data_IF_349351041355
#
_entry.id   IF_349351041355
#
_cell.length_a   1.000
_cell.length_b   1.000
_cell.length_c   1.000
_cell.angle_alpha   90.00
_cell.angle_beta   90.00
_cell.angle_gamma   90.00
#
_symmetry.space_group_name_H-M   'P 1'
#
loop_
_entity.id
_entity.type
_entity.pdbx_description
1 polymer ?
#
# COMPACT_ATOMS: atom_id res chain seq x y z
N UNK A 1 -11.10 9.33 -4.24
CA UNK A 1 -11.18 8.83 -5.18
C UNK A 1 -9.96 7.33 -5.52
N UNK A 2 -8.93 7.04 -4.52
CA UNK A 2 -7.99 6.31 -4.13
C UNK A 2 -9.01 4.59 -4.21
N UNK A 3 -10.39 4.22 -3.27
CA UNK A 3 -11.11 3.00 -3.01
C UNK A 3 -12.07 3.13 -4.21
N UNK A 4 -12.31 4.33 -4.53
CA UNK A 4 -13.53 4.10 -6.08
C UNK A 4 -12.62 3.78 -7.27
N UNK A 5 -11.64 4.22 -7.24
CA UNK A 5 -10.70 3.49 -8.43
C UNK A 5 -10.29 1.88 -8.78
N UNK A 6 -10.10 1.28 -7.20
CA UNK A 6 -10.05 -0.04 -6.80
C UNK A 6 -11.53 -0.89 -6.83
N UNK A 7 -12.77 -0.08 -7.51
CA UNK A 7 -13.90 -0.53 -7.08
C UNK A 7 -14.19 -1.07 -5.57
N UNK A 8 -14.09 -0.45 -4.65
CA UNK A 8 -13.56 -0.43 -2.89
C UNK A 8 -14.81 0.88 -2.75
N UNK A 9 -16.14 0.79 -2.15
CA UNK A 9 -16.90 1.74 -1.56
C UNK A 9 -17.63 1.26 -0.49
N UNK A 10 -17.21 0.55 0.39
CA UNK A 10 -17.42 0.42 1.53
C UNK A 10 -16.85 1.67 2.66
N UNK A 11 -17.56 2.04 3.40
CA UNK A 11 -17.17 2.91 4.53
C UNK A 11 -16.10 1.84 5.76
N UNK A 12 -16.36 0.69 5.62
CA UNK A 12 -14.45 -0.18 6.16
C UNK A 12 -13.75 0.29 6.17
N UNK A 13 -13.28 0.67 4.66
CA UNK A 13 -12.28 1.12 3.69
C UNK A 13 -11.91 1.88 4.34
N UNK A 14 -12.73 2.91 4.14
CA UNK A 14 -12.82 4.41 4.17
C UNK A 14 -12.15 5.16 5.94
N UNK A 15 -12.83 4.25 6.63
CA UNK A 15 -12.28 4.40 8.17
C UNK A 15 -11.33 3.18 8.19
N UNK A 16 -10.26 2.45 8.15
CA UNK A 16 -9.82 1.76 8.27
C UNK A 16 -8.63 3.07 7.60
N UNK A 17 -8.67 3.62 6.55
CA UNK A 17 -7.45 4.27 5.73
C UNK A 17 -7.67 5.61 7.23
N UNK A 18 -8.20 6.37 7.35
CA UNK A 18 -8.60 7.10 8.58
C UNK A 18 -7.79 6.64 9.37
N UNK A 19 -7.99 5.49 10.17
CA UNK A 19 -7.41 5.21 11.85
C UNK A 19 -5.91 5.12 11.49
N UNK A 20 -5.96 4.17 10.18
CA UNK A 20 -4.11 4.05 10.22
C UNK A 20 -3.89 4.98 9.82
N UNK A 21 -4.23 6.26 9.00
CA UNK A 21 -3.16 7.23 8.50
C UNK A 21 -2.88 7.90 9.95
N UNK A 22 -3.91 7.99 11.24
CA UNK A 22 -3.70 8.91 12.12
C UNK A 22 -2.62 8.47 13.40
N UNK A 23 -2.76 6.87 13.08
CA UNK A 23 -1.80 6.08 13.73
C UNK A 23 -0.55 6.26 13.62
N UNK A 24 -0.34 5.97 12.12
CA UNK A 24 0.99 5.77 11.54
C UNK A 24 1.97 7.44 11.47
N UNK A 25 0.74 8.16 11.55
CA UNK A 25 1.26 9.85 11.09
C UNK A 25 1.63 10.12 12.44
N UNK A 26 1.34 10.08 14.02
CA UNK A 26 0.70 10.38 15.29
C UNK A 26 -0.15 11.45 14.60
N UNK A 27 -0.91 11.27 13.99
CA UNK A 27 -2.09 12.62 13.66
C UNK A 27 -2.10 13.82 12.99
N UNK A 28 -0.31 13.84 12.03
CA UNK A 28 -0.18 14.54 11.26
C UNK A 28 1.46 15.54 12.46
N UNK A 29 2.02 15.21 13.10
CA UNK A 29 3.04 15.26 13.98
C UNK A 29 4.24 14.60 12.96
N UNK A 30 4.18 13.58 12.42
CA UNK A 30 4.77 12.69 11.23
C UNK A 30 4.51 12.61 10.36
N UNK A 31 5.31 13.29 9.21
CA UNK A 31 4.33 13.19 8.06
C UNK A 31 5.52 13.31 6.93
N UNK A 32 6.68 13.30 7.80
CA UNK A 32 7.98 12.92 7.11
C UNK A 32 9.10 12.33 7.98
N UNK A 33 9.34 11.02 7.53
CA UNK A 33 10.23 10.03 7.89
C UNK A 33 11.25 10.92 8.54
N UNK A 34 11.84 11.13 10.22
CA UNK A 34 12.51 11.29 10.69
C UNK A 34 13.67 10.86 10.66
N UNK A 35 13.63 9.22 10.37
CA UNK A 35 14.82 8.17 10.07
C UNK A 35 14.41 7.58 8.50
N UNK A 36 15.68 7.04 7.97
CA UNK A 36 15.02 6.08 6.76
C UNK A 36 14.30 5.11 6.87
N UNK A 37 14.14 4.57 8.57
CA UNK A 37 13.48 3.14 8.46
C UNK A 37 11.77 3.86 8.67
N UNK A 38 11.40 4.98 8.84
CA UNK A 38 10.05 5.57 9.42
C UNK A 38 8.92 5.17 8.22
N UNK A 39 9.32 5.11 6.63
CA UNK A 39 8.32 4.85 6.16
C UNK A 39 7.88 6.20 5.34
N UNK A 40 7.09 5.91 4.27
CA UNK A 40 6.99 7.56 3.72
C UNK A 40 5.51 7.56 3.51
N UNK A 41 5.27 9.02 3.77
CA UNK A 41 3.87 9.59 4.09
C UNK A 41 2.90 9.77 5.19
N UNK A 42 2.20 10.09 5.26
CA UNK A 42 1.21 10.17 5.94
C UNK A 42 0.79 8.02 6.57
N UNK A 43 1.08 7.51 5.76
CA UNK A 43 0.37 5.94 5.82
C UNK A 43 2.14 5.11 6.35
N UNK A 44 3.43 5.64 6.48
CA UNK A 44 4.55 5.36 7.25
C UNK A 44 4.98 3.80 6.20
N UNK A 45 4.68 4.06 4.96
CA UNK A 45 4.41 3.10 4.00
C UNK A 45 6.55 2.27 4.03
N UNK A 46 7.16 1.47 4.01
CA UNK A 46 8.11 1.28 3.86
C UNK A 46 8.59 1.02 2.11
N UNK A 47 9.38 1.60 1.60
CA UNK A 47 9.83 1.09 0.12
C UNK A 47 9.81 -0.21 -0.27
N UNK A 48 10.82 -1.39 0.95
CA UNK A 48 10.18 -2.62 0.83
C UNK A 48 9.35 -3.60 0.45
N UNK A 49 8.14 -2.52 1.09
CA UNK A 49 6.01 -3.60 1.68
C UNK A 49 6.28 -2.72 0.18
N UNK A 50 6.48 -1.28 -0.21
CA UNK A 50 6.27 -0.97 -1.99
C UNK A 50 5.91 -1.95 -2.73
N UNK A 51 7.49 -2.32 -2.93
CA UNK A 51 8.37 -3.25 -3.92
C UNK A 51 7.43 -4.63 -3.66
N UNK A 52 7.37 -5.47 -2.56
CA UNK A 52 6.68 -6.42 -2.23
C UNK A 52 5.60 -6.56 -2.96
N UNK A 53 4.49 -5.33 -2.61
CA UNK A 53 3.09 -5.40 -3.32
C UNK A 53 3.08 -5.39 -4.84
N UNK A 54 3.80 -4.74 -5.17
CA UNK A 54 4.58 -4.48 -6.96
C UNK A 54 4.56 -6.14 -7.04
N UNK A 55 5.63 -6.31 -6.82
CA UNK A 55 6.26 -7.72 -7.28
C UNK A 55 5.15 -9.06 -7.13
N UNK A 56 5.08 -9.02 -5.81
CA UNK A 56 4.33 -10.58 -5.06
C UNK A 56 2.86 -10.44 -5.54
N UNK A 57 1.76 -9.34 -5.50
CA UNK A 57 0.72 -9.29 -5.49
C UNK A 57 -0.01 -8.59 -6.70
N UNK A 58 0.62 -7.57 -7.30
CA UNK A 58 0.24 -6.68 -8.47
C UNK A 58 0.62 -7.14 -9.63
N UNK A 59 2.17 -8.10 -10.01
CA UNK A 59 2.23 -8.72 -11.22
C UNK A 59 1.65 -9.87 -11.47
N UNK A 60 0.77 -10.35 -10.65
CA UNK A 60 -0.15 -11.46 -11.18
C UNK A 60 -1.88 -10.65 -11.23
N UNK A 61 -1.94 -9.67 -11.30
CA UNK A 61 -3.21 -8.93 -11.52
C UNK A 61 -2.85 -7.46 -12.20
N UNK A 62 -3.00 -7.51 -13.69
CA UNK A 62 -2.64 -6.89 -14.42
C UNK A 62 -3.35 -5.79 -14.40
N UNK A 63 -4.47 -5.67 -14.71
CA UNK A 63 -5.50 -4.56 -14.57
C UNK A 63 -5.54 -3.80 -12.72
N UNK A 64 -5.43 -4.61 -12.38
CA UNK A 64 -5.56 -3.99 -10.89
C UNK A 64 -4.08 -3.13 -10.78
N UNK A 65 -3.00 -3.33 -11.52
CA UNK A 65 -1.38 -2.98 -11.37
C UNK A 65 -1.65 -1.67 -12.29
N UNK A 66 -2.67 -1.94 -13.56
CA UNK A 66 -2.42 -1.06 -14.47
C UNK A 66 -3.43 0.38 -13.82
N UNK A 67 -4.13 -0.08 -13.09
CA UNK A 67 -5.28 0.76 -12.47
C UNK A 67 -4.45 1.78 -11.54
N UNK A 68 -3.63 0.91 -10.81
CA UNK A 68 -2.91 1.72 -9.56
C UNK A 68 -1.67 2.45 -10.19
N UNK A 69 -1.35 2.11 -11.61
CA UNK A 69 0.32 2.78 -11.89
C UNK A 69 -0.94 4.24 -12.26
N UNK A 70 -2.00 4.01 -13.19
CA UNK A 70 -2.50 5.58 -13.51
C UNK A 70 -3.17 6.22 -12.65
N UNK A 71 -3.09 5.56 -11.20
CA UNK A 71 -3.19 6.85 -9.92
C UNK A 71 -1.85 7.71 -9.20
N UNK A 72 -0.83 6.84 -9.89
CA UNK A 72 0.65 7.71 -9.97
C UNK A 72 1.08 8.91 -10.47
N UNK A 73 1.67 9.81 -10.40
CA UNK A 73 2.12 10.72 -11.60
C UNK A 73 3.13 9.89 -12.83
N UNK A 74 2.70 10.16 -14.33
CA UNK A 74 4.05 9.65 -15.08
C UNK A 74 5.16 9.25 -14.87
N UNK A 75 6.07 10.55 -14.89
CA UNK A 75 7.00 11.31 -14.94
C UNK A 75 8.06 10.65 -13.28
N UNK A 76 7.32 11.53 -12.62
CA UNK A 76 8.23 10.85 -11.47
C UNK A 76 8.03 9.42 -10.73
N UNK A 77 6.87 9.18 -10.89
CA UNK A 77 7.00 7.79 -10.39
C UNK A 77 8.36 6.95 -11.58
N UNK A 78 8.52 6.74 -12.55
CA UNK A 78 9.75 6.53 -13.34
C UNK A 78 10.96 6.76 -12.66
N UNK A 79 11.16 7.92 -12.23
CA UNK A 79 12.16 8.03 -11.70
C UNK A 79 12.73 7.66 -10.01
N UNK A 80 11.65 7.91 -9.20
CA UNK A 80 11.40 7.87 -7.87
C UNK A 80 9.80 6.97 -7.67
N UNK A 81 9.54 6.01 -8.03
CA UNK A 81 7.86 5.33 -7.34
C UNK A 81 7.96 5.51 -6.28
N UNK A 82 8.84 5.40 -5.21
CA UNK A 82 8.60 5.60 -3.41
C UNK A 82 8.28 7.28 -3.29
N UNK A 83 8.42 7.73 -3.57
CA UNK A 83 7.83 9.55 -3.66
C UNK A 83 6.54 9.58 -3.52
N UNK A 84 5.81 8.82 -4.18
CA UNK A 84 4.70 8.70 -4.48
C UNK A 84 3.72 8.77 -3.09
N UNK A 85 4.48 7.83 -2.59
CA UNK A 85 3.77 7.45 -1.36
C UNK A 85 3.87 8.72 -0.28
N UNK A 86 4.93 9.81 -0.30
CA UNK A 86 4.98 10.51 0.34
C UNK A 86 4.23 11.94 -0.14
N UNK A 87 4.44 12.13 -1.68
CA UNK A 87 3.43 13.32 -2.35
C UNK A 87 2.28 13.17 -3.30
N UNK A 88 2.03 12.15 -3.12
CA UNK A 88 0.27 11.48 -3.99
C UNK A 88 -0.65 10.53 -2.99
N UNK A 89 -1.38 11.67 -2.40
CA UNK A 89 -2.09 10.99 -1.37
C UNK A 89 -3.28 10.13 -2.51
N UNK A 90 -3.30 10.32 -3.16
CA UNK A 90 -4.49 9.16 -3.94
C UNK A 90 -4.00 8.27 -4.02
N UNK A 91 -2.64 8.17 -4.43
CA UNK A 91 -1.41 6.52 -4.86
C UNK A 91 -1.15 6.30 -3.43
N UNK A 92 -0.81 6.69 -2.36
CA UNK A 92 -0.85 6.16 -1.28
C UNK A 92 -1.73 5.29 -0.35
N UNK A 93 -2.81 5.79 -0.78
CA UNK A 93 -3.90 5.57 -0.07
C UNK A 93 -4.26 3.95 -0.56
N UNK A 94 -4.15 3.99 -2.21
CA UNK A 94 -4.87 2.84 -3.02
C UNK A 94 -3.66 1.60 -2.38
N UNK A 95 -2.31 2.44 -2.69
CA UNK A 95 -0.87 1.06 -1.76
C UNK A 95 -1.15 0.73 -0.46
N UNK A 96 -1.85 1.39 0.56
CA UNK A 96 -2.15 1.19 1.76
C UNK A 96 -2.66 0.30 1.60
N UNK A 97 -4.47 0.54 1.52
CA UNK A 97 -5.69 -0.33 1.10
C UNK A 97 -5.05 -1.65 0.23
N UNK A 98 -4.75 -1.77 -0.51
CA UNK A 98 -3.71 -3.10 -1.22
C UNK A 98 -2.94 -3.84 -0.17
N UNK A 99 -2.15 -3.34 0.54
CA UNK A 99 -1.32 -3.75 1.22
C UNK A 99 -2.08 -4.63 2.79
N UNK A 100 -3.18 -4.12 2.74
CA UNK A 100 -4.03 -4.71 4.08
C UNK A 100 -4.46 -6.33 3.73
N UNK A 101 -4.86 -5.95 1.74
CA UNK A 101 -5.59 -7.03 1.01
C UNK A 101 -4.92 -8.31 0.56
N UNK A 102 -3.27 -7.94 0.33
CA UNK A 102 -2.25 -8.83 0.26
C UNK A 102 -1.66 -9.37 2.14
N UNK A 103 -1.93 -8.67 2.55
CA UNK A 103 -1.55 -9.55 3.86
C UNK A 103 -2.70 -10.48 4.42
N UNK A 104 -3.92 -9.92 4.37
CA UNK A 104 -4.82 -10.87 4.77
C UNK A 104 -4.91 -12.48 3.48
N UNK A 105 -4.39 -12.44 2.48
CA UNK A 105 -4.34 -13.29 1.44
C UNK A 105 -2.72 -14.46 1.59
N UNK A 106 -1.94 -13.55 2.07
CA UNK A 106 -0.94 -14.43 3.44
C UNK A 106 -1.30 -14.86 4.06
N UNK A 107 -2.49 -14.10 4.91
CA UNK A 107 -2.55 -14.79 6.32
C UNK A 107 -3.85 -16.30 5.74
N UNK A 108 -4.41 -16.13 4.58
CA UNK A 108 -5.58 -17.17 4.09
C UNK A 108 -4.87 -18.34 3.60
N UNK A 109 -3.18 -18.39 3.30
CA UNK A 109 -2.96 -19.06 2.33
C UNK A 109 -2.39 -20.43 3.38
N UNK A 110 -2.87 -21.52 3.16
CA UNK A 110 -2.64 -22.84 4.51
C UNK A 110 -1.56 -23.62 3.76
N UNK A 111 -0.77 -23.24 2.86
CA UNK A 111 0.66 -23.37 2.94
C UNK A 111 1.64 -23.42 3.92
N UNK A 112 1.33 -24.21 5.04
CA UNK A 112 2.25 -24.39 6.28
C UNK A 112 1.38 -25.41 7.07
N UNK A 113 0.91 -26.30 6.47
CA UNK A 113 0.68 -27.72 6.88
C UNK A 113 1.39 -29.33 6.27
N UNK A 114 2.19 -29.05 5.86
CA UNK A 114 2.76 -30.04 5.13
C UNK A 114 4.32 -30.10 5.11
N UNK A 115 5.04 -29.51 5.97
CA UNK A 115 6.64 -30.46 6.25
C UNK A 115 6.84 -30.03 7.89
N UNK A 116 5.82 -31.06 8.79
CA UNK A 116 6.57 -31.81 9.59
C UNK A 116 6.32 -32.93 9.57
N UNK A 117 6.73 -33.61 8.35
CA UNK A 117 7.28 -35.55 8.67
C UNK A 117 8.29 -35.91 8.03
N UNK A 118 9.21 -35.82 8.67
CA UNK A 118 10.56 -36.29 8.90
C UNK A 118 11.47 -36.38 10.62
#
# INVERSE_FOLDING_TARGET
PALAALDERSQFAEHYLLKLASKRSSYGEHLVASKQSDGLGIYAISPESHTALWDEYLAFQPDLASTVRGLASQRAFLENPHAELATNLVYASAIAWLLTQYRKNCEQDPVSGYEDIA
#
